data_IF_805245421444
#
_entry.id   IF_805245421444
#
_cell.length_a   1.000
_cell.length_b   1.000
_cell.length_c   1.000
_cell.angle_alpha   90.00
_cell.angle_beta   90.00
_cell.angle_gamma   90.00
#
_symmetry.space_group_name_H-M   'P 1'
#
loop_
_entity.id
_entity.type
_entity.pdbx_description
1 polymer ?
#
# COMPACT_ATOMS: atom_id res chain seq x y z
N UNK A 1 21.96 -44.19 34.58
CA UNK A 1 21.46 -43.64 35.46
C UNK A 1 19.79 -43.29 34.57
N UNK A 2 18.41 -44.00 35.64
CA UNK A 2 17.80 -43.31 35.19
C UNK A 2 17.25 -42.33 35.38
N UNK A 3 16.96 -41.05 34.19
CA UNK A 3 16.44 -39.60 34.24
C UNK A 3 15.01 -40.00 34.93
N UNK A 4 14.75 -38.82 35.58
CA UNK A 4 13.18 -38.60 35.98
C UNK A 4 13.25 -37.20 35.29
N UNK A 5 12.56 -36.74 34.24
CA UNK A 5 12.16 -35.62 33.05
C UNK A 5 11.14 -35.04 34.40
N UNK A 6 11.06 -33.81 34.39
CA UNK A 6 10.09 -32.95 34.89
C UNK A 6 9.80 -31.84 34.13
N UNK A 7 8.80 -31.20 34.99
CA UNK A 7 8.45 -30.01 33.30
C UNK A 7 8.20 -28.35 34.92
N UNK A 8 8.60 -27.85 34.46
CA UNK A 8 9.14 -26.43 35.05
C UNK A 8 7.43 -25.20 34.52
N UNK A 9 7.26 -24.82 35.53
CA UNK A 9 6.58 -23.74 35.01
C UNK A 9 6.31 -22.61 36.20
N UNK A 10 6.54 -21.12 35.96
CA UNK A 10 6.76 -20.11 36.55
C UNK A 10 5.43 -19.78 37.67
N UNK A 11 5.63 -19.01 38.56
CA UNK A 11 4.27 -18.43 39.13
C UNK A 11 2.82 -18.06 38.81
N UNK A 12 2.93 -17.46 37.43
CA UNK A 12 1.87 -18.01 36.24
C UNK A 12 1.46 -19.62 36.48
N UNK A 13 2.01 -20.09 36.11
CA UNK A 13 1.84 -21.38 35.53
C UNK A 13 2.42 -21.47 34.09
N UNK A 14 2.93 -20.55 33.63
CA UNK A 14 3.66 -20.30 32.66
C UNK A 14 4.46 -21.42 32.12
N UNK A 15 4.35 -22.63 31.23
CA UNK A 15 5.47 -23.37 30.62
C UNK A 15 6.92 -22.97 30.60
N UNK A 16 8.08 -23.27 31.44
CA UNK A 16 9.27 -23.14 31.10
C UNK A 16 10.31 -23.72 30.65
N UNK A 17 10.33 -24.93 30.73
CA UNK A 17 11.00 -26.56 30.51
C UNK A 17 10.66 -27.37 30.50
N UNK A 18 12.22 -28.59 29.99
CA UNK A 18 11.90 -29.72 30.61
C UNK A 18 13.14 -29.26 31.43
N UNK A 19 13.18 -30.36 32.79
CA UNK A 19 14.28 -30.64 33.60
C UNK A 19 14.50 -32.01 34.11
N UNK A 20 15.69 -32.52 33.79
CA UNK A 20 16.08 -33.76 34.23
C UNK A 20 15.97 -33.82 36.09
N UNK A 21 15.15 -34.04 36.52
CA UNK A 21 15.40 -34.28 37.98
C UNK A 21 16.36 -35.25 38.21
N UNK A 22 17.46 -34.56 39.52
CA UNK A 22 18.48 -35.10 39.55
C UNK A 22 17.94 -36.43 41.27
N UNK A 23 19.01 -36.57 41.77
CA UNK A 23 18.74 -38.11 42.03
C UNK A 23 19.07 -37.77 43.38
N UNK A 24 18.36 -37.79 44.70
CA UNK A 24 19.28 -37.31 46.14
C UNK A 24 20.24 -38.04 46.28
N UNK A 25 21.33 -37.30 46.81
CA UNK A 25 22.64 -37.52 47.28
C UNK A 25 22.86 -38.56 48.70
N UNK A 26 21.37 -38.37 49.44
CA UNK A 26 20.71 -39.16 50.44
C UNK A 26 20.60 -39.87 50.71
N UNK A 27 19.49 -39.99 49.44
CA UNK A 27 18.30 -41.13 49.38
C UNK A 27 18.66 -41.54 48.00
N UNK A 28 19.28 -43.16 47.85
CA UNK A 28 19.24 -43.54 46.50
C UNK A 28 18.05 -43.89 45.83
N UNK A 29 17.64 -43.72 45.14
CA UNK A 29 16.43 -44.17 43.79
C UNK A 29 14.94 -42.86 44.68
N UNK A 30 15.47 -41.58 45.15
CA UNK A 30 14.45 -40.58 45.18
C UNK A 30 15.33 -39.22 44.12
N UNK A 31 14.45 -38.82 43.92
CA UNK A 31 14.81 -37.67 42.60
C UNK A 31 14.06 -36.37 43.68
N UNK A 32 15.17 -35.08 43.53
CA UNK A 32 14.44 -34.08 43.82
C UNK A 32 13.63 -32.96 42.92
N UNK A 33 12.62 -33.15 43.38
CA UNK A 33 11.56 -32.03 42.20
C UNK A 33 11.55 -30.91 42.52
N UNK A 34 12.25 -29.85 41.94
CA UNK A 34 11.55 -28.51 41.84
C UNK A 34 10.15 -28.27 42.53
N UNK A 35 10.35 -27.34 43.48
CA UNK A 35 8.86 -26.84 43.93
C UNK A 35 7.86 -26.50 42.41
N UNK A 36 7.99 -25.63 41.77
CA UNK A 36 7.49 -25.32 39.88
C UNK A 36 7.51 -26.39 39.04
N UNK A 37 7.05 -27.23 39.72
CA UNK A 37 7.25 -28.44 38.32
C UNK A 37 6.08 -29.63 38.83
N UNK A 38 6.02 -30.58 37.41
CA UNK A 38 4.71 -31.69 37.62
C UNK A 38 5.76 -32.85 36.62
N UNK A 39 5.53 -34.16 37.09
CA UNK A 39 5.62 -35.01 35.71
C UNK A 39 4.62 -35.04 34.65
N UNK A 40 3.83 -34.45 34.88
CA UNK A 40 2.74 -34.12 33.73
C UNK A 40 3.54 -33.24 32.48
N UNK A 41 3.18 -34.22 31.44
CA UNK A 41 4.61 -33.32 30.30
C UNK A 41 3.11 -32.84 29.78
N UNK A 42 3.24 -31.14 29.44
CA UNK A 42 2.74 -29.95 28.69
C UNK A 42 2.34 -30.66 27.68
N UNK A 43 1.43 -30.16 26.96
CA UNK A 43 0.74 -30.16 25.79
C UNK A 43 1.71 -29.51 24.40
N UNK A 44 1.29 -30.35 23.15
CA UNK A 44 2.44 -29.62 22.08
C UNK A 44 1.20 -27.93 21.70
N UNK A 45 2.26 -26.90 21.63
CA UNK A 45 1.58 -25.64 21.22
C UNK A 45 1.71 -25.33 19.98
N UNK A 46 1.22 -24.78 19.49
CA UNK A 46 1.03 -24.25 18.32
C UNK A 46 1.72 -22.51 18.44
N UNK A 47 2.12 -21.79 16.88
CA UNK A 47 2.14 -20.71 17.22
C UNK A 47 1.30 -19.89 17.81
N UNK A 48 1.99 -18.64 18.44
CA UNK A 48 0.90 -17.99 19.52
C UNK A 48 -0.26 -18.38 20.80
N UNK A 49 0.76 -19.42 20.92
CA UNK A 49 0.22 -20.28 21.80
C UNK A 49 1.71 -20.73 23.32
N UNK A 50 0.55 -20.67 24.05
CA UNK A 50 1.54 -21.14 25.65
C UNK A 50 0.94 -22.21 26.23
N UNK A 51 1.16 -22.98 27.13
CA UNK A 51 0.87 -23.88 27.70
C UNK A 51 1.17 -23.09 29.18
N UNK A 52 0.00 -23.29 29.83
CA UNK A 52 -0.27 -22.69 31.54
C UNK A 52 -0.84 -23.68 32.18
N UNK A 53 -0.14 -24.25 33.46
CA UNK A 53 -0.25 -25.22 33.85
C UNK A 53 -1.32 -24.53 35.69
N UNK A 54 -2.41 -25.04 35.94
CA UNK A 54 -3.14 -24.81 37.02
C UNK A 54 -3.95 -25.59 36.95
N UNK A 55 -4.66 -25.60 38.10
CA UNK A 55 -5.41 -26.79 39.25
C UNK A 55 -5.19 -28.29 38.73
N UNK A 56 -4.03 -28.09 39.12
CA UNK A 56 -3.33 -30.05 38.72
C UNK A 56 -3.17 -30.13 37.12
N UNK A 57 -3.62 -29.34 36.22
CA UNK A 57 -3.65 -30.10 34.49
C UNK A 57 -2.77 -28.60 34.04
N UNK A 58 -2.34 -29.14 32.62
CA UNK A 58 -1.82 -27.84 31.62
C UNK A 58 -3.33 -27.63 30.85
N UNK A 59 -3.10 -26.46 30.52
CA UNK A 59 -4.04 -25.76 29.41
C UNK A 59 -3.44 -25.47 28.44
N UNK A 60 -3.57 -25.45 27.27
CA UNK A 60 -3.11 -24.18 25.88
C UNK A 60 -4.33 -23.11 26.44
N UNK A 61 -3.19 -22.17 26.17
CA UNK A 61 -3.59 -20.61 26.03
C UNK A 61 -3.38 -20.18 24.69
N UNK A 62 -3.67 -19.04 24.33
CA UNK A 62 -3.34 -18.04 23.27
C UNK A 62 -2.19 -17.22 23.39
N UNK A 63 -1.48 -16.72 22.94
CA UNK A 63 -0.26 -16.01 23.47
C UNK A 63 0.64 -15.02 22.52
N UNK A 64 -0.21 -13.86 22.28
CA UNK A 64 0.23 -13.23 20.88
C UNK A 64 1.42 -12.17 21.56
N UNK A 65 2.00 -12.26 22.23
CA UNK A 65 2.88 -11.49 23.29
C UNK A 65 4.19 -11.21 22.29
N UNK A 66 4.27 -12.44 21.31
CA UNK A 66 5.50 -11.71 20.33
C UNK A 66 5.30 -12.22 18.81
N UNK A 67 4.21 -12.20 18.91
CA UNK A 67 3.57 -11.81 17.13
C UNK A 67 3.05 -10.15 16.97
N UNK A 68 3.40 -9.91 15.45
CA UNK A 68 3.44 -8.97 15.02
C UNK A 68 1.60 -8.17 14.40
N UNK A 69 1.61 -7.57 15.79
CA UNK A 69 -0.32 -7.39 15.87
C UNK A 69 -0.20 -5.77 15.30
N UNK A 70 -1.53 -5.62 14.65
CA UNK A 70 -2.30 -4.27 13.94
C UNK A 70 -3.61 -3.93 14.69
N UNK A 71 -3.67 -2.56 14.47
CA UNK A 71 -5.06 -2.12 15.24
C UNK A 71 -5.69 -2.35 13.93
N UNK A 72 -7.08 -3.00 14.29
CA UNK A 72 -8.31 -2.76 12.78
C UNK A 72 -8.35 -1.66 12.38
N UNK A 73 -8.68 0.00 13.41
CA UNK A 73 -8.77 0.88 12.58
C UNK A 73 -7.85 1.51 11.45
N UNK A 74 -6.72 1.28 11.37
CA UNK A 74 -6.01 1.59 10.18
C UNK A 74 -5.02 1.00 10.20
N UNK A 75 -4.33 -0.36 10.98
CA UNK A 75 -3.77 -1.20 10.45
C UNK A 75 -2.14 -1.29 11.16
N UNK A 76 -2.08 0.07 12.26
CA UNK A 76 -1.16 0.55 13.14
C UNK A 76 -0.13 -0.40 13.73
N UNK A 77 1.06 -0.73 13.58
CA UNK A 77 1.63 -1.55 14.68
C UNK A 77 1.05 -1.56 16.39
N UNK A 78 0.94 -3.10 17.24
CA UNK A 78 0.59 -3.37 18.00
C UNK A 78 1.07 -3.95 18.91
N UNK A 79 1.40 -3.69 20.55
CA UNK A 79 1.86 -4.78 21.15
C UNK A 79 0.62 -5.48 22.06
N UNK A 80 0.73 -6.55 22.68
CA UNK A 80 0.13 -7.02 23.96
C UNK A 80 0.86 -7.66 24.83
N UNK A 81 0.75 -7.72 26.17
CA UNK A 81 1.66 -8.05 27.10
C UNK A 81 1.30 -9.35 27.82
N UNK A 82 -0.39 -9.53 27.69
CA UNK A 82 -0.92 -10.73 28.53
C UNK A 82 -1.09 -11.64 27.89
N UNK A 83 -0.91 -12.81 28.54
CA UNK A 83 -1.85 -14.21 27.44
C UNK A 83 -2.92 -13.96 27.58
N UNK A 84 -3.46 -14.61 26.46
CA UNK A 84 -5.25 -14.67 26.11
C UNK A 84 -5.57 -14.60 24.75
N UNK A 85 -6.82 -14.10 24.77
CA UNK A 85 -7.37 -13.69 23.64
C UNK A 85 -6.66 -12.29 23.40
N UNK A 86 -6.50 -12.26 21.37
CA UNK A 86 -6.49 -10.61 21.42
C UNK A 86 -7.34 -10.07 21.96
N UNK A 87 -7.00 -8.41 22.49
CA UNK A 87 -8.09 -7.57 22.95
C UNK A 87 -8.82 -6.74 21.61
N UNK A 88 -9.74 -6.45 22.01
CA UNK A 88 -10.80 -5.68 20.67
C UNK A 88 -10.03 -4.76 20.18
N UNK A 89 -10.43 -4.97 18.84
CA UNK A 89 -10.03 -3.70 18.34
C UNK A 89 -8.00 -3.81 17.76
N UNK A 90 -7.44 -4.99 17.73
CA UNK A 90 -6.53 -5.90 17.39
C UNK A 90 -6.54 -7.20 16.84
N UNK A 91 -5.91 -7.33 15.39
CA UNK A 91 -5.79 -8.43 14.89
C UNK A 91 -4.07 -8.49 14.73
N UNK A 92 -4.31 -10.25 14.17
CA UNK A 92 -2.71 -10.60 13.61
C UNK A 92 -2.58 -10.49 12.12
N UNK A 93 -3.48 -9.88 11.73
CA UNK A 93 -3.47 -9.58 9.93
C UNK A 93 -3.18 -8.42 9.77
N UNK A 94 -2.70 -8.86 8.71
CA UNK A 94 -1.97 -7.23 8.44
C UNK A 94 -3.03 -6.23 7.71
N UNK A 95 -2.70 -4.69 7.47
CA UNK A 95 -4.26 -4.34 6.48
C UNK A 95 -2.89 -4.35 5.30
N UNK A 96 -3.77 -4.94 4.18
CA UNK A 96 -3.12 -5.48 3.00
C UNK A 96 -3.12 -3.95 2.53
N UNK A 97 -3.89 -2.52 2.14
CA UNK A 97 -3.49 -1.34 1.87
C UNK A 97 -4.35 -0.25 2.61
N UNK A 98 -4.41 0.95 2.16
CA UNK A 98 -5.25 2.34 3.03
C UNK A 98 -6.56 1.92 2.37
N UNK A 99 -7.21 1.11 1.20
CA UNK A 99 -8.45 0.84 0.59
C UNK A 99 -9.12 -0.36 1.17
N UNK A 100 -8.48 -1.06 2.44
CA UNK A 100 -9.15 -1.95 3.10
C UNK A 100 -9.34 -1.35 4.69
N UNK A 101 -10.34 -2.04 5.07
CA UNK A 101 -11.00 -0.98 6.36
C UNK A 101 -11.57 -2.86 7.02
N UNK A 102 -11.32 -2.27 8.75
CA UNK A 102 -11.73 -3.82 9.22
C UNK A 102 -13.27 -4.44 9.18
N UNK A 103 -13.70 -5.47 8.98
CA UNK A 103 -15.23 -5.64 8.88
C UNK A 103 -15.57 -7.20 9.34
N UNK A 104 -16.45 -7.69 9.75
CA UNK A 104 -16.49 -8.68 9.87
C UNK A 104 -15.35 -9.98 10.26
N UNK A 105 -14.49 -9.01 11.06
CA UNK A 105 -13.37 -9.95 11.66
C UNK A 105 -12.03 -10.46 10.92
N UNK A 106 -12.27 -9.73 8.98
CA UNK A 106 -11.45 -9.24 8.50
C UNK A 106 -10.92 -7.98 7.53
N UNK A 107 -10.10 -7.96 6.94
CA UNK A 107 -10.13 -6.53 6.08
C UNK A 107 -11.07 -6.47 4.81
N UNK A 108 -11.92 -5.97 4.86
CA UNK A 108 -12.68 -6.06 3.78
C UNK A 108 -12.21 -4.52 2.87
N UNK A 109 -12.63 -4.54 1.28
CA UNK A 109 -12.23 -3.46 0.38
C UNK A 109 -13.01 -2.31 0.57
N UNK A 110 -12.61 -1.18 1.10
CA UNK A 110 -13.54 -0.50 0.81
C UNK A 110 -13.38 0.82 -0.28
N UNK A 111 -14.62 0.17 -0.85
CA UNK A 111 -14.59 0.81 -2.51
C UNK A 111 -14.77 2.36 -2.55
N UNK A 112 -15.25 2.73 -1.48
CA UNK A 112 -15.79 4.29 -1.69
C UNK A 112 -14.43 4.88 -1.16
N UNK A 113 -13.57 4.25 -0.71
CA UNK A 113 -11.56 4.82 -0.75
C UNK A 113 -11.24 4.24 -1.83
N UNK A 114 -11.62 3.17 -2.03
CA UNK A 114 -10.68 2.77 -3.26
C UNK A 114 -11.19 3.55 -4.50
N UNK A 115 -11.97 3.89 -4.71
CA UNK A 115 -12.99 4.68 -5.78
C UNK A 115 -11.97 6.22 -6.04
N UNK A 116 -11.80 6.57 -4.64
CA UNK A 116 -11.27 7.99 -4.25
C UNK A 116 -9.41 8.25 -4.51
N UNK A 117 -9.32 6.86 -4.21
CA UNK A 117 -7.49 6.89 -5.04
C UNK A 117 -7.44 6.90 -6.33
N UNK A 118 -8.62 5.87 -7.03
CA UNK A 118 -8.39 5.88 -8.81
C UNK A 118 -8.48 6.79 -8.94
N UNK A 119 -9.61 7.96 -8.49
CA UNK A 119 -9.92 9.04 -9.29
C UNK A 119 -8.65 10.18 -9.14
N UNK A 120 -7.68 10.11 -7.83
CA UNK A 120 -6.41 10.68 -7.92
C UNK A 120 -5.49 10.05 -9.32
N UNK A 121 -5.93 9.16 -9.32
CA UNK A 121 -4.87 8.35 -10.27
C UNK A 121 -4.93 9.11 -11.94
N UNK A 122 -6.59 9.21 -11.76
CA UNK A 122 -7.22 9.39 -13.12
C UNK A 122 -6.58 10.70 -13.26
N UNK A 123 -6.41 11.49 -12.55
CA UNK A 123 -6.01 13.01 -12.80
C UNK A 123 -4.36 12.72 -12.44
N UNK A 124 -3.74 11.96 -12.85
CA UNK A 124 -2.12 12.01 -12.61
C UNK A 124 -1.84 11.45 -13.58
N UNK A 125 -2.54 10.32 -14.30
CA UNK A 125 -2.85 10.37 -15.56
C UNK A 125 -3.03 11.19 -16.88
N UNK A 126 -3.92 12.01 -16.79
CA UNK A 126 -4.25 13.12 -17.41
C UNK A 126 -3.15 13.87 -17.49
N UNK A 127 -2.39 14.52 -16.41
CA UNK A 127 -1.34 15.55 -16.16
C UNK A 127 -0.71 15.04 -16.92
N UNK A 128 0.19 13.57 -16.38
CA UNK A 128 1.32 12.73 -17.71
C UNK A 128 1.00 13.23 -19.20
N UNK A 129 -0.58 12.69 -19.42
CA UNK A 129 -0.77 12.83 -20.78
C UNK A 129 -0.63 14.21 -21.64
N UNK A 130 -1.10 15.29 -20.49
CA UNK A 130 -0.94 16.84 -21.11
C UNK A 130 0.52 17.00 -20.82
N UNK A 131 1.57 16.82 -20.29
CA UNK A 131 3.21 17.10 -20.11
C UNK A 131 3.73 15.56 -21.12
N UNK A 132 3.36 15.44 -22.23
CA UNK A 132 4.06 14.59 -22.86
C UNK A 132 4.32 15.21 -24.34
N UNK A 133 3.58 14.54 -25.27
CA UNK A 133 3.57 15.47 -26.62
C UNK A 133 2.34 15.68 -27.13
N UNK A 134 2.00 16.52 -28.20
CA UNK A 134 1.00 16.57 -29.37
C UNK A 134 1.60 16.49 -30.90
N UNK A 135 0.85 15.90 -31.91
CA UNK A 135 1.00 15.60 -32.96
C UNK A 135 0.40 16.79 -33.80
N UNK A 136 1.07 17.46 -34.94
CA UNK A 136 0.66 18.53 -35.76
C UNK A 136 1.66 18.83 -37.16
N UNK A 137 1.12 18.32 -38.41
CA UNK A 137 2.11 19.01 -39.64
C UNK A 137 2.67 17.18 -39.84
N UNK A 138 2.29 16.14 -39.37
CA UNK A 138 3.23 15.11 -39.55
C UNK A 138 4.26 14.82 -38.51
N UNK A 139 4.44 15.98 -37.81
CA UNK A 139 5.60 15.94 -36.33
C UNK A 139 4.94 15.94 -35.41
N UNK A 140 5.64 15.45 -34.22
CA UNK A 140 5.55 15.39 -32.96
C UNK A 140 6.16 16.54 -31.89
N UNK A 141 5.80 17.05 -31.44
CA UNK A 141 6.31 18.34 -30.37
C UNK A 141 6.13 18.10 -29.00
N UNK A 142 6.92 18.09 -28.03
CA UNK A 142 6.90 18.26 -26.88
C UNK A 142 5.92 18.99 -26.20
N UNK A 143 5.66 18.88 -25.18
CA UNK A 143 4.71 19.72 -24.46
C UNK A 143 5.16 19.36 -23.31
N UNK A 144 6.02 18.94 -22.87
CA UNK A 144 6.47 18.78 -21.38
C UNK A 144 6.68 20.24 -20.62
N UNK A 145 6.65 20.39 -19.68
CA UNK A 145 6.72 22.17 -19.02
C UNK A 145 7.43 22.69 -19.33
N UNK A 146 8.06 22.95 -19.78
CA UNK A 146 9.16 23.95 -20.22
C UNK A 146 8.66 24.49 -21.96
N UNK A 147 8.50 22.96 -22.23
CA UNK A 147 7.81 23.77 -23.85
C UNK A 147 6.91 24.20 -23.67
N UNK A 148 5.84 23.41 -23.41
CA UNK A 148 4.41 24.30 -22.90
C UNK A 148 4.18 25.70 -22.69
N UNK A 149 5.58 26.07 -21.50
CA UNK A 149 5.49 27.51 -20.95
C UNK A 149 6.14 28.19 -22.00
N UNK A 150 6.97 27.93 -23.01
CA UNK A 150 7.66 28.48 -24.43
C UNK A 150 6.43 28.70 -25.36
N UNK A 151 5.63 27.26 -25.71
CA UNK A 151 4.13 27.51 -26.58
C UNK A 151 3.35 28.92 -25.98
N UNK A 152 2.71 28.95 -24.56
CA UNK A 152 2.02 29.20 -24.23
C UNK A 152 2.24 31.05 -24.25
N UNK A 153 3.55 31.13 -23.61
CA UNK A 153 4.63 32.43 -23.99
C UNK A 153 4.36 33.11 -25.54
N UNK A 154 4.82 32.11 -26.57
CA UNK A 154 4.77 32.74 -27.73
C UNK A 154 3.84 32.88 -28.41
N UNK A 155 2.59 32.03 -27.68
CA UNK A 155 0.84 32.86 -27.99
C UNK A 155 0.56 33.89 -27.73
N UNK A 156 0.65 34.12 -26.31
CA UNK A 156 0.26 35.60 -25.50
C UNK A 156 0.90 36.08 -26.51
N UNK A 157 2.41 36.14 -27.01
CA UNK A 157 3.12 37.54 -27.66
C UNK A 157 2.62 37.68 -29.17
N UNK A 158 2.40 36.17 -30.01
CA UNK A 158 1.68 36.83 -31.09
C UNK A 158 0.31 37.27 -31.19
N UNK A 159 -0.58 36.61 -30.08
CA UNK A 159 -2.18 37.16 -29.95
C UNK A 159 -1.71 38.89 -29.66
N UNK A 160 -1.14 39.32 -28.59
CA UNK A 160 -0.78 40.47 -28.69
C UNK A 160 -0.42 41.31 -29.92
N UNK A 161 0.61 40.71 -30.49
CA UNK A 161 0.85 41.85 -31.94
C UNK A 161 0.24 41.82 -32.54
N UNK A 162 -0.85 40.43 -32.74
CA UNK A 162 -1.39 40.50 -34.22
C UNK A 162 -0.03 39.79 -35.36
N UNK A 163 0.92 39.65 -35.01
CA UNK A 163 2.04 39.48 -35.57
C UNK A 163 3.18 38.55 -35.20
N UNK A 164 3.96 37.80 -36.25
CA UNK A 164 5.02 37.30 -35.36
C UNK A 164 6.32 37.88 -34.88
N UNK A 165 6.67 37.85 -33.42
CA UNK A 165 7.51 38.57 -33.26
C UNK A 165 9.17 38.61 -34.02
N UNK A 166 9.62 40.08 -33.54
CA UNK A 166 10.78 40.34 -34.45
C UNK A 166 11.47 38.99 -33.78
N UNK A 167 12.70 38.85 -34.64
CA UNK A 167 13.31 37.75 -34.43
C UNK A 167 12.67 36.13 -34.06
N UNK A 168 11.73 36.48 -34.33
CA UNK A 168 10.66 34.73 -34.96
C UNK A 168 11.84 33.39 -35.47
N UNK A 169 11.88 32.54 -34.89
CA UNK A 169 13.14 31.48 -35.38
C UNK A 169 12.75 30.97 -36.73
N UNK A 170 11.14 31.42 -37.49
CA UNK A 170 10.87 30.45 -38.43
C UNK A 170 10.00 29.22 -38.42
N UNK A 171 10.05 28.51 -37.17
CA UNK A 171 9.37 27.35 -37.22
C UNK A 171 9.54 26.62 -35.47
N UNK A 172 9.25 25.84 -35.08
CA UNK A 172 9.01 25.05 -33.94
C UNK A 172 9.92 23.60 -34.18
N UNK A 173 10.63 23.64 -33.21
CA UNK A 173 11.71 22.17 -33.22
C UNK A 173 10.36 20.88 -32.61
N UNK A 174 10.58 20.04 -33.11
CA UNK A 174 9.63 18.41 -33.00
C UNK A 174 10.96 17.74 -32.12
N UNK A 175 10.11 16.98 -31.62
CA UNK A 175 11.18 15.75 -30.77
C UNK A 175 12.10 15.10 -31.71
N UNK A 176 11.78 14.91 -32.75
CA UNK A 176 13.29 14.17 -33.74
C UNK A 176 14.10 15.30 -33.71
N UNK A 177 14.07 16.50 -33.34
CA UNK A 177 15.18 17.93 -33.62
C UNK A 177 14.87 18.14 -35.31
N UNK A 178 14.20 18.04 -36.05
CA UNK A 178 13.81 18.50 -37.36
C UNK A 178 12.40 19.46 -36.69
N UNK A 179 12.47 20.99 -37.47
CA UNK A 179 11.72 21.96 -37.67
C UNK A 179 10.38 21.68 -38.68
N UNK A 180 9.04 22.38 -38.15
CA UNK A 180 7.92 22.64 -38.95
C UNK A 180 8.39 24.41 -39.02
N UNK A 181 8.50 24.46 -40.05
CA UNK A 181 8.18 25.69 -40.68
C UNK A 181 7.13 26.58 -40.31
N UNK A 182 7.10 27.76 -39.75
CA UNK A 182 5.91 28.30 -39.33
C UNK A 182 6.33 29.90 -39.78
N UNK A 183 5.60 30.50 -40.81
CA UNK A 183 5.75 31.88 -40.94
C UNK A 183 5.04 32.62 -41.43
N UNK A 184 3.97 32.38 -41.06
CA UNK A 184 2.32 33.07 -40.64
C UNK A 184 1.83 32.81 -39.27
N UNK A 185 0.90 33.93 -39.19
CA UNK A 185 0.28 33.67 -37.53
C UNK A 185 -0.80 32.99 -38.10
N UNK A 186 -1.68 32.53 -39.12
CA UNK A 186 -2.34 31.29 -39.23
C UNK A 186 -1.45 30.22 -39.41
N UNK A 187 -0.23 29.65 -39.61
CA UNK A 187 0.19 28.44 -39.16
C UNK A 187 0.47 28.28 -37.50
N UNK A 188 0.83 29.40 -36.83
CA UNK A 188 1.18 29.31 -36.02
C UNK A 188 -0.32 29.23 -34.94
N UNK A 189 -1.56 29.52 -35.33
CA UNK A 189 -2.61 29.13 -35.26
C UNK A 189 -3.09 27.96 -35.01
N UNK A 190 -2.83 27.04 -36.00
CA UNK A 190 -2.87 26.36 -36.55
C UNK A 190 -2.23 24.94 -35.65
N UNK A 191 -1.26 25.03 -35.29
CA UNK A 191 0.21 24.31 -34.72
C UNK A 191 -0.35 24.71 -33.11
N UNK A 192 -0.68 25.65 -32.82
CA UNK A 192 -1.50 25.88 -31.16
C UNK A 192 -2.66 25.41 -30.93
N UNK A 193 -3.41 25.47 -32.02
CA UNK A 193 -4.86 24.60 -31.88
C UNK A 193 -4.80 23.17 -31.86
N UNK A 194 -3.73 22.69 -32.22
CA UNK A 194 -3.06 21.49 -31.70
C UNK A 194 -2.84 20.97 -30.89
N UNK A 195 -2.45 21.93 -30.00
CA UNK A 195 -2.02 21.26 -28.90
C UNK A 195 -3.13 21.35 -27.89
N UNK A 196 -4.19 22.48 -27.93
CA UNK A 196 -5.00 22.91 -27.51
C UNK A 196 -6.29 21.60 -27.71
N UNK A 197 -6.28 20.80 -28.20
CA UNK A 197 -7.02 19.97 -29.06
C UNK A 197 -6.80 18.52 -28.36
N UNK A 198 -4.95 18.58 -28.26
CA UNK A 198 -5.02 17.19 -27.83
C UNK A 198 -5.07 17.38 -25.88
N UNK A 199 -4.49 18.61 -25.36
CA UNK A 199 -5.32 19.07 -23.88
C UNK A 199 -6.64 18.33 -23.87
N UNK A 200 -7.92 18.97 -24.41
CA UNK A 200 -9.38 18.61 -24.90
C UNK A 200 -9.26 16.97 -24.71
N UNK A 201 -9.06 16.65 -25.73
CA UNK A 201 -9.09 14.93 -25.79
C UNK A 201 -8.33 14.34 -24.62
N UNK A 202 -7.25 14.52 -23.91
CA UNK A 202 -6.93 14.30 -22.49
C UNK A 202 -7.72 14.43 -21.44
N UNK A 203 -8.58 15.81 -21.27
CA UNK A 203 -9.83 16.26 -20.63
C UNK A 203 -10.69 15.17 -20.55
N UNK A 204 -11.17 15.22 -21.71
CA UNK A 204 -12.11 14.31 -22.06
C UNK A 204 -11.99 12.65 -21.83
N UNK A 205 -11.28 12.20 -22.28
CA UNK A 205 -10.52 10.92 -21.61
C UNK A 205 -10.97 10.82 -20.42
N UNK A 206 -10.37 11.57 -19.69
CA UNK A 206 -10.41 11.59 -18.18
C UNK A 206 -12.01 11.77 -17.29
N UNK A 207 -12.99 12.12 -18.43
CA UNK A 207 -13.70 12.52 -17.84
C UNK A 207 -14.77 10.91 -18.19
N UNK A 208 -14.55 10.18 -19.28
CA UNK A 208 -15.03 9.23 -19.29
C UNK A 208 -14.41 8.35 -18.32
N UNK A 209 -13.39 8.30 -18.04
CA UNK A 209 -12.82 7.12 -16.83
C UNK A 209 -13.53 7.34 -15.75
N UNK A 210 -13.81 8.82 -15.20
CA UNK A 210 -14.48 9.03 -14.15
C UNK A 210 -15.51 8.66 -13.83
N UNK A 211 -16.65 8.86 -15.38
CA UNK A 211 -17.59 8.27 -15.60
C UNK A 211 -17.77 6.86 -15.48
N UNK A 212 -17.02 6.50 -15.70
CA UNK A 212 -17.01 4.89 -15.44
C UNK A 212 -16.45 4.48 -14.01
N UNK A 213 -15.87 5.04 -12.99
CA UNK A 213 -15.37 4.92 -11.72
C UNK A 213 -16.93 5.18 -10.97
N UNK A 214 -17.60 6.24 -11.25
CA UNK A 214 -18.76 6.53 -10.76
C UNK A 214 -20.05 5.39 -10.85
N UNK A 215 -19.92 4.67 -11.86
CA UNK A 215 -20.59 3.42 -12.41
C UNK A 215 -19.61 2.20 -11.85
N UNK A 216 -18.70 2.30 -10.70
CA UNK A 216 -17.97 1.12 -10.69
C UNK A 216 -18.55 0.77 -9.50
N UNK A 217 -18.48 -0.55 -8.94
CA UNK A 217 -19.48 -1.19 -8.15
C UNK A 217 -18.51 -2.53 -7.59
N UNK A 218 -17.42 -2.66 -7.65
CA UNK A 218 -16.51 -3.76 -7.39
C UNK A 218 -15.30 -3.36 -7.49
N UNK A 219 -14.21 -3.51 -6.54
CA UNK A 219 -12.86 -3.51 -7.05
C UNK A 219 -12.40 -4.01 -8.20
N UNK A 220 -12.71 -4.86 -9.24
CA UNK A 220 -11.87 -5.25 -10.33
C UNK A 220 -12.90 -4.34 -10.98
N UNK A 221 -14.29 -3.50 -11.15
CA UNK A 221 -14.56 -2.66 -12.22
C UNK A 221 -13.36 -1.32 -11.79
N UNK A 222 -13.14 -1.75 -10.74
CA UNK A 222 -12.41 0.09 -10.35
C UNK A 222 -11.07 -0.52 -11.08
N UNK A 223 -10.33 -1.54 -10.62
CA UNK A 223 -8.98 -2.22 -11.30
C UNK A 223 -8.71 -1.72 -12.67
N UNK A 224 -10.07 -2.11 -13.57
CA UNK A 224 -9.90 -2.20 -14.87
C UNK A 224 -10.36 -0.70 -15.64
N UNK A 225 -10.16 0.35 -14.59
CA UNK A 225 -9.92 1.59 -15.08
C UNK A 225 -8.69 1.86 -15.07
N UNK A 226 -7.79 1.95 -16.65
CA UNK A 226 -6.80 2.68 -17.03
C UNK A 226 -6.96 3.64 -17.71
N UNK A 227 -5.71 4.35 -17.84
CA UNK A 227 -5.25 5.64 -18.76
C UNK A 227 -6.07 5.27 -20.62
#
# INVERSE_FOLDING_TARGET
>A
MTSKTVFLYDKDGEFKGRYEAQESPLEPGVYIQPTSSTRIAPPVTGPNEVAIFSAGAWTVQPDYRRAELYATVDGSLKTVDSIGPLPVGVTDKPRPSKNHVWQGGDWAVDLAQLKASKNTEINAWRLKANRSTFAHGGKVFACDELSRSDIDGANGQISNLGALPAGWPGGWKAVDNTYLPITTVAEWKAFYGSMFTAGATNFARAQELKARLADATTPEQVAAIVW
#
